data_IF_215538254745
#
_entry.id   IF_215538254745
#
_cell.length_a   1.000
_cell.length_b   1.000
_cell.length_c   1.000
_cell.angle_alpha   90.00
_cell.angle_beta   90.00
_cell.angle_gamma   90.00
#
_symmetry.space_group_name_H-M   'P 1'
#
loop_
_entity.id
_entity.type
_entity.pdbx_description
1 polymer ?
#
# COMPACT_ATOMS: atom_id res chain seq x y z
N UNK A 1 -1.76 21.53 -15.87
CA UNK A 1 -1.20 20.03 -15.23
C UNK A 1 -1.71 20.08 -13.54
N UNK A 2 -2.16 19.55 -12.92
CA UNK A 2 -2.33 19.72 -11.52
C UNK A 2 -1.63 17.86 -10.81
N UNK A 3 -1.11 18.13 -9.48
CA UNK A 3 -0.57 16.95 -8.62
C UNK A 3 -1.61 16.51 -7.28
N UNK A 4 -1.92 15.65 -7.06
CA UNK A 4 -2.41 15.02 -5.85
C UNK A 4 -1.05 13.74 -5.25
N UNK A 5 -1.52 14.36 -3.80
CA UNK A 5 -0.73 13.73 -2.87
C UNK A 5 -0.93 12.40 -2.37
N UNK A 6 -0.69 11.86 -2.60
CA UNK A 6 -1.05 9.81 -2.23
C UNK A 6 0.03 8.92 -1.27
N UNK A 7 -0.34 7.94 -0.52
CA UNK A 7 0.58 7.32 -0.11
C UNK A 7 1.25 6.35 -0.87
N UNK A 8 2.63 6.27 -1.14
CA UNK A 8 3.44 6.07 -1.90
C UNK A 8 3.44 6.02 -3.60
N UNK A 9 2.33 7.37 -4.22
CA UNK A 9 1.98 8.23 -5.14
C UNK A 9 1.78 9.18 -5.52
N UNK A 10 2.02 9.52 -6.52
CA UNK A 10 1.81 11.12 -6.89
C UNK A 10 0.79 10.48 -8.26
N UNK A 11 -0.43 11.41 -8.44
CA UNK A 11 -1.79 11.44 -9.01
C UNK A 11 -1.68 12.46 -9.75
N UNK A 12 -1.29 12.25 -11.24
CA UNK A 12 -0.95 13.99 -12.24
C UNK A 12 -2.02 13.72 -12.79
N UNK A 13 -2.85 15.35 -13.30
CA UNK A 13 -4.30 15.07 -14.02
C UNK A 13 -3.98 16.24 -15.05
N UNK A 14 -4.47 16.65 -15.82
CA UNK A 14 -4.20 18.03 -17.09
C UNK A 14 -5.42 17.92 -17.72
N UNK A 15 -5.30 18.93 -18.68
CA UNK A 15 -6.56 19.16 -19.05
C UNK A 15 -6.02 18.95 -20.71
N UNK A 16 -6.67 18.33 -21.65
CA UNK A 16 -6.59 17.75 -22.57
C UNK A 16 -7.31 16.38 -22.93
N UNK A 17 -7.84 16.42 -24.32
CA UNK A 17 -8.85 15.59 -24.46
C UNK A 17 -7.88 14.32 -25.94
N UNK A 18 -8.42 13.44 -26.46
CA UNK A 18 -7.22 12.63 -27.06
C UNK A 18 -7.30 12.77 -28.29
N UNK A 19 -8.12 13.86 -29.17
CA UNK A 19 -8.19 14.15 -30.01
C UNK A 19 -8.21 15.76 -30.47
N UNK A 20 -8.29 16.20 -29.71
CA UNK A 20 -8.49 17.48 -30.84
C UNK A 20 -7.47 18.75 -29.84
N UNK A 21 -5.97 19.05 -30.53
CA UNK A 21 -5.54 18.04 -32.11
C UNK A 21 -5.40 16.93 -32.04
N UNK A 22 -5.30 16.06 -33.12
CA UNK A 22 -4.68 15.26 -32.94
C UNK A 22 -3.36 14.82 -32.53
N UNK A 23 -3.71 14.49 -30.61
CA UNK A 23 -2.97 13.95 -29.96
C UNK A 23 -2.48 12.62 -30.40
N UNK A 24 -1.11 11.98 -30.42
CA UNK A 24 -1.07 10.57 -30.46
C UNK A 24 -0.36 10.09 -29.08
N UNK A 25 0.18 10.76 -28.05
CA UNK A 25 0.04 10.67 -26.34
C UNK A 25 0.91 11.87 -26.10
N UNK A 26 1.08 11.50 -24.72
CA UNK A 26 1.33 12.33 -23.75
C UNK A 26 3.08 11.93 -23.59
N UNK A 27 3.88 12.20 -23.49
CA UNK A 27 5.53 11.79 -23.20
C UNK A 27 5.64 12.28 -21.67
N UNK A 28 5.35 11.92 -20.18
CA UNK A 28 5.43 12.67 -19.33
C UNK A 28 6.73 11.89 -18.57
N UNK A 29 7.43 12.86 -18.25
CA UNK A 29 8.46 13.43 -17.65
C UNK A 29 9.15 13.78 -15.93
N UNK A 30 9.98 13.37 -15.27
CA UNK A 30 9.84 13.34 -14.23
C UNK A 30 11.28 13.02 -13.39
N UNK A 31 11.41 14.08 -12.56
CA UNK A 31 12.83 13.83 -11.53
C UNK A 31 12.93 14.04 -10.40
N UNK A 32 13.42 13.63 -8.93
CA UNK A 32 13.74 14.52 -8.10
C UNK A 32 14.43 15.99 -7.40
N UNK A 33 15.04 16.19 -8.57
CA UNK A 33 15.31 17.20 -8.53
C UNK A 33 14.64 18.83 -9.46
N UNK A 34 14.67 20.09 -9.38
CA UNK A 34 13.88 20.56 -9.37
C UNK A 34 14.67 21.30 -11.28
N UNK A 35 14.29 22.21 -12.29
CA UNK A 35 14.84 22.08 -13.54
C UNK A 35 15.21 21.02 -13.86
N UNK A 36 15.18 19.55 -14.22
CA UNK A 36 15.31 18.97 -14.61
C UNK A 36 15.50 18.85 -16.04
N UNK A 37 16.82 18.30 -17.14
CA UNK A 37 16.55 18.27 -18.54
C UNK A 37 15.66 17.28 -19.04
N UNK A 38 14.92 17.34 -19.63
CA UNK A 38 14.06 16.03 -20.66
C UNK A 38 14.71 15.36 -21.44
N UNK A 39 14.26 13.93 -21.09
CA UNK A 39 15.33 13.09 -21.91
C UNK A 39 14.94 11.47 -21.56
N UNK A 40 15.62 10.68 -22.14
CA UNK A 40 15.23 9.22 -21.58
C UNK A 40 14.93 8.90 -20.83
N UNK A 41 16.15 9.52 -19.73
CA UNK A 41 16.56 9.08 -18.44
C UNK A 41 15.24 9.59 -17.48
N UNK A 42 14.58 10.60 -18.05
CA UNK A 42 13.67 11.44 -17.50
C UNK A 42 12.29 11.16 -17.70
N UNK A 43 12.04 10.01 -18.82
CA UNK A 43 10.88 9.62 -19.59
C UNK A 43 9.98 8.36 -18.53
N UNK A 44 9.08 9.19 -17.96
CA UNK A 44 8.79 7.95 -16.87
C UNK A 44 7.56 7.19 -17.60
N UNK A 45 6.86 7.99 -18.76
CA UNK A 45 5.95 6.81 -18.99
C UNK A 45 5.55 7.79 -20.33
N UNK A 46 4.73 7.05 -21.06
CA UNK A 46 3.55 7.45 -22.63
C UNK A 46 2.21 6.94 -22.36
N UNK A 47 1.54 8.28 -22.43
CA UNK A 47 0.07 7.77 -22.12
C UNK A 47 -0.85 8.35 -23.00
N UNK A 48 -1.95 8.50 -23.89
CA UNK A 48 -3.27 8.67 -24.47
C UNK A 48 -4.27 9.39 -23.89
N UNK A 49 -3.91 9.14 -22.27
CA UNK A 49 -5.10 9.82 -21.26
C UNK A 49 -4.12 10.97 -20.55
N UNK A 50 -5.78 11.60 -19.99
CA UNK A 50 -4.54 13.26 -19.22
C UNK A 50 -4.60 13.15 -18.10
N UNK A 51 -4.57 11.78 -17.10
CA UNK A 51 -3.81 11.52 -16.14
C UNK A 51 -2.59 10.39 -16.15
N UNK A 52 -1.65 10.38 -15.49
CA UNK A 52 -0.85 9.54 -15.08
C UNK A 52 -0.80 9.08 -13.54
N UNK A 53 -0.59 8.14 -13.40
CA UNK A 53 -0.19 7.56 -11.54
C UNK A 53 0.94 7.15 -11.34
N UNK A 54 1.94 8.12 -10.84
CA UNK A 54 3.48 7.59 -10.39
C UNK A 54 3.82 6.87 -9.09
N UNK A 55 3.17 5.89 -9.09
CA UNK A 55 3.22 4.43 -7.94
C UNK A 55 4.64 4.12 -7.96
N UNK A 56 4.65 3.09 -6.47
CA UNK A 56 5.74 2.42 -6.27
C UNK A 56 6.83 3.07 -5.31
N UNK A 57 6.44 4.12 -5.11
CA UNK A 57 7.49 5.70 -4.45
C UNK A 57 7.59 5.11 -3.24
N UNK A 58 7.43 3.34 -2.28
CA UNK A 58 7.35 3.20 -0.62
C UNK A 58 6.44 4.15 0.01
N UNK A 59 6.74 4.11 1.65
CA UNK A 59 6.06 5.09 2.33
C UNK A 59 6.80 6.10 2.69
N UNK A 60 7.78 5.99 2.07
CA UNK A 60 8.96 7.38 2.50
C UNK A 60 8.15 8.46 1.63
N UNK A 61 7.86 9.62 2.24
CA UNK A 61 8.05 10.66 1.01
C UNK A 61 8.85 11.10 0.09
N UNK A 62 8.26 11.04 -1.29
CA UNK A 62 9.36 11.59 -2.46
C UNK A 62 8.86 12.69 -2.54
N UNK A 63 9.75 14.15 -3.30
CA UNK A 63 9.33 14.94 -4.13
C UNK A 63 9.68 15.36 -5.55
N UNK A 64 9.09 15.51 -6.51
CA UNK A 64 8.97 15.24 -7.96
C UNK A 64 8.74 16.37 -8.42
N UNK A 65 9.57 16.72 -9.50
CA UNK A 65 9.09 17.63 -10.71
C UNK A 65 8.15 17.16 -12.00
N UNK A 66 7.47 17.48 -12.84
CA UNK A 66 6.91 16.74 -13.37
C UNK A 66 6.92 17.63 -14.98
N UNK A 67 7.25 17.03 -16.37
CA UNK A 67 6.69 17.54 -17.71
C UNK A 67 5.61 17.19 -18.54
N UNK A 68 5.47 17.39 -18.78
CA UNK A 68 4.45 16.73 -20.33
C UNK A 68 4.64 17.10 -21.63
N UNK A 69 4.70 17.05 -22.61
CA UNK A 69 5.46 16.98 -23.89
C UNK A 69 4.42 16.73 -25.04
N UNK A 70 3.62 17.07 -25.24
CA UNK A 70 2.41 16.63 -26.49
C UNK A 70 3.21 16.05 -27.68
N UNK A 71 2.91 14.95 -28.28
CA UNK A 71 3.26 13.75 -29.56
C UNK A 71 2.48 13.97 -29.89
N UNK A 72 2.13 14.44 -31.55
CA UNK A 72 1.08 14.14 -32.43
C UNK A 72 1.27 12.84 -32.95
N UNK A 73 0.70 12.84 -33.97
CA UNK A 73 1.01 10.99 -35.05
C UNK A 73 1.34 11.43 -35.43
N UNK A 74 2.09 12.36 -36.62
CA UNK A 74 3.30 12.46 -37.36
C UNK A 74 4.51 12.30 -36.78
N UNK A 75 4.60 12.24 -34.89
CA UNK A 75 5.67 12.21 -34.29
C UNK A 75 6.41 14.20 -33.92
N UNK A 76 5.63 15.18 -34.07
CA UNK A 76 5.73 16.30 -33.62
C UNK A 76 5.44 16.34 -32.33
N UNK A 77 6.10 17.33 -31.90
CA UNK A 77 6.74 17.52 -29.84
C UNK A 77 6.36 18.81 -29.59
N UNK A 78 5.59 18.76 -29.04
CA UNK A 78 5.16 20.57 -28.35
C UNK A 78 6.32 21.01 -27.80
N UNK A 79 6.18 22.13 -27.21
CA UNK A 79 7.18 22.68 -25.97
C UNK A 79 6.97 22.20 -24.69
N UNK A 80 7.64 21.67 -23.72
CA UNK A 80 7.45 21.16 -22.37
C UNK A 80 6.83 21.98 -21.44
N UNK A 81 5.58 21.49 -21.08
CA UNK A 81 4.94 22.63 -20.20
C UNK A 81 5.62 22.91 -18.86
N UNK A 82 5.04 23.85 -18.64
CA UNK A 82 5.36 24.54 -16.80
C UNK A 82 5.88 22.91 -16.35
N UNK A 83 6.98 23.12 -15.55
CA UNK A 83 7.51 22.43 -14.23
C UNK A 83 6.24 22.33 -13.18
N UNK A 84 5.78 21.33 -12.80
CA UNK A 84 5.11 21.68 -11.73
C UNK A 84 5.41 20.22 -10.51
N UNK A 85 6.11 20.41 -9.27
CA UNK A 85 6.39 19.90 -8.09
C UNK A 85 5.05 18.78 -7.63
N UNK A 86 5.46 18.14 -7.82
CA UNK A 86 4.95 16.85 -6.48
C UNK A 86 5.12 16.02 -5.68
N UNK A 87 4.55 15.31 -4.35
CA UNK A 87 5.30 14.30 -3.86
C UNK A 87 3.90 13.38 -3.25
N UNK A 88 4.66 12.58 -2.72
CA UNK A 88 4.06 11.11 -2.08
C UNK A 88 3.73 11.85 -0.64
N UNK A 89 2.58 11.32 0.18
CA UNK A 89 2.24 11.04 1.36
C UNK A 89 3.53 10.04 2.02
N UNK A 90 3.43 10.70 3.13
CA UNK A 90 4.64 10.09 3.84
C UNK A 90 3.29 8.98 5.11
N UNK A 91 4.17 7.71 4.80
CA UNK A 91 3.38 7.20 5.85
C UNK A 91 3.51 7.35 7.52
N UNK A 92 2.48 7.28 8.09
CA UNK A 92 2.38 6.71 9.55
C UNK A 92 3.45 6.02 10.12
N UNK A 93 3.73 4.61 9.64
CA UNK A 93 4.27 3.75 9.92
C UNK A 93 5.95 4.44 10.16
N UNK A 94 6.12 5.14 9.56
CA UNK A 94 7.77 5.95 9.26
C UNK A 94 8.18 7.40 10.04
N UNK A 95 6.28 8.11 10.19
CA UNK A 95 6.80 9.50 10.55
C UNK A 95 6.24 9.19 11.76
N UNK A 96 4.96 8.37 12.36
CA UNK A 96 4.21 8.04 13.77
C UNK A 96 5.23 7.29 14.60
N UNK A 97 4.86 7.59 16.25
CA UNK A 97 5.15 6.81 17.45
C UNK A 97 4.11 5.52 17.39
N UNK A 98 5.34 3.97 16.55
CA UNK A 98 4.36 2.81 17.14
C UNK A 98 3.94 2.62 18.58
N UNK A 99 2.56 1.92 18.50
CA UNK A 99 1.91 2.04 19.76
C UNK A 99 1.94 -0.40 19.85
N UNK A 100 1.34 -0.50 18.51
CA UNK A 100 1.98 -1.70 18.54
C UNK A 100 2.77 -2.56 16.84
N UNK A 101 3.20 -3.34 16.70
CA UNK A 101 3.25 -3.67 15.36
C UNK A 101 3.77 -5.18 15.49
N UNK A 102 3.31 -5.78 13.84
CA UNK A 102 4.16 -7.19 13.64
C UNK A 102 4.97 -6.90 12.10
N UNK A 103 5.81 -7.51 12.24
CA UNK A 103 6.79 -7.34 10.88
C UNK A 103 7.30 -6.13 10.86
N UNK A 104 8.67 -6.01 10.01
CA UNK A 104 8.94 -4.65 9.40
C UNK A 104 8.40 -3.71 8.47
N UNK A 105 8.08 -2.33 8.41
CA UNK A 105 8.19 -2.02 7.28
C UNK A 105 9.23 -1.47 6.33
N UNK A 106 9.57 -2.56 5.86
CA UNK A 106 10.78 -2.41 4.81
C UNK A 106 10.84 -3.09 3.27
N UNK A 107 9.31 -3.88 3.15
CA UNK A 107 8.69 -4.18 1.95
C UNK A 107 9.59 -5.54 1.58
N UNK A 108 9.16 -6.17 3.07
CA UNK A 108 9.59 -7.69 2.82
C UNK A 108 8.46 -8.36 3.74
N UNK A 109 8.52 -9.59 3.37
CA UNK A 109 7.61 -10.43 4.34
C UNK A 109 8.45 -11.78 4.93
N UNK A 110 9.70 -11.91 5.08
CA UNK A 110 10.31 -12.80 5.44
C UNK A 110 10.70 -13.20 6.69
N UNK A 111 10.14 -12.06 7.18
CA UNK A 111 10.31 -12.59 8.81
C UNK A 111 9.10 -13.19 9.41
N UNK A 112 8.01 -13.36 8.56
CA UNK A 112 7.06 -13.53 9.24
C UNK A 112 6.36 -15.48 8.78
N UNK A 113 5.69 -15.52 9.19
CA UNK A 113 5.26 -17.38 9.61
C UNK A 113 4.86 -17.73 8.12
N UNK A 114 5.23 -18.88 7.66
CA UNK A 114 5.06 -19.29 6.21
C UNK A 114 6.08 -18.67 5.03
N UNK A 115 6.74 -17.89 5.35
CA UNK A 115 7.10 -17.04 4.11
C UNK A 115 8.56 -17.72 4.22
N UNK A 116 8.71 -17.37 2.36
CA UNK A 116 8.17 -16.68 1.58
C UNK A 116 7.11 -17.61 0.65
N UNK A 117 7.15 -18.96 0.65
CA UNK A 117 6.61 -19.85 0.02
C UNK A 117 5.62 -20.84 0.95
N UNK A 118 5.69 -20.41 1.55
CA UNK A 118 4.68 -21.95 3.06
C UNK A 118 3.27 -21.62 2.62
N UNK A 119 2.39 -21.20 1.90
CA UNK A 119 0.99 -20.78 1.80
C UNK A 119 0.44 -21.46 2.08
N UNK A 120 0.65 -23.16 1.36
CA UNK A 120 0.33 -24.20 1.17
C UNK A 120 -0.33 -24.81 2.78
N UNK A 121 0.57 -24.03 3.77
CA UNK A 121 0.87 -24.89 5.31
C UNK A 121 -0.51 -24.39 6.02
N UNK A 122 -1.20 -22.98 5.69
CA UNK A 122 -2.14 -22.20 6.46
C UNK A 122 -3.28 -22.71 7.01
N UNK A 123 -3.65 -23.61 6.05
CA UNK A 123 -5.19 -24.22 6.25
C UNK A 123 -4.58 -24.92 8.09
N UNK A 124 -3.60 -25.47 8.03
CA UNK A 124 -2.56 -26.25 8.82
C UNK A 124 -2.15 -25.91 10.14
N UNK A 125 -1.31 -24.48 10.07
CA UNK A 125 -1.21 -23.65 10.63
C UNK A 125 -1.74 -23.54 11.60
N UNK A 126 -2.83 -22.45 10.42
CA UNK A 126 -4.12 -21.32 11.20
C UNK A 126 -5.20 -21.76 10.57
N UNK A 127 -5.95 -22.82 11.20
CA UNK A 127 -6.98 -23.15 10.84
C UNK A 127 -8.08 -22.57 11.62
N UNK A 128 -8.25 -21.60 12.37
CA UNK A 128 -9.24 -20.43 12.99
C UNK A 128 -8.62 -19.09 12.25
N UNK A 129 -7.73 -19.10 11.74
CA UNK A 129 -7.04 -17.61 11.35
C UNK A 129 -5.95 -17.03 12.29
N UNK A 130 -5.16 -16.27 12.29
CA UNK A 130 -4.34 -15.59 12.50
C UNK A 130 -4.74 -15.08 13.92
N UNK A 131 -4.41 -14.90 14.99
CA UNK A 131 -4.82 -14.64 16.59
C UNK A 131 -3.51 -14.42 16.98
N UNK A 132 -2.69 -12.88 16.95
CA UNK A 132 -1.66 -12.59 17.23
C UNK A 132 -2.18 -11.09 18.35
N UNK A 133 -1.22 -11.76 19.32
CA UNK A 133 -0.61 -10.71 21.00
C UNK A 133 0.73 -9.78 20.77
N UNK A 134 0.34 -8.35 19.99
CA UNK A 134 1.50 -7.76 20.07
C UNK A 134 2.66 -7.74 21.79
N UNK A 135 3.78 -7.90 22.05
CA UNK A 135 4.19 -7.94 23.00
C UNK A 135 4.57 -9.55 23.47
N UNK A 136 3.90 -10.69 22.62
CA UNK A 136 3.72 -12.02 23.84
C UNK A 136 4.13 -12.95 22.08
N UNK A 137 3.16 -12.71 20.74
CA UNK A 137 3.35 -13.54 19.76
C UNK A 137 4.60 -13.37 19.24
N UNK A 138 5.16 -14.16 18.73
CA UNK A 138 6.49 -14.59 17.87
C UNK A 138 6.01 -14.15 16.23
N UNK A 139 6.46 -12.75 15.35
CA UNK A 139 6.10 -12.52 14.22
C UNK A 139 5.86 -13.93 12.97
N UNK A 140 7.34 -14.81 13.09
CA UNK A 140 7.90 -15.74 13.01
C UNK A 140 7.13 -17.28 12.97
N UNK A 141 6.23 -17.36 14.18
CA UNK A 141 5.35 -18.50 14.14
C UNK A 141 4.03 -18.11 13.84
N UNK A 142 3.83 -16.82 14.45
CA UNK A 142 2.26 -16.52 14.70
C UNK A 142 1.82 -15.72 13.99
N UNK A 143 2.17 -15.18 13.12
CA UNK A 143 1.71 -14.09 11.86
C UNK A 143 2.12 -14.56 10.48
N UNK A 144 0.92 -14.91 10.05
CA UNK A 144 1.09 -15.91 8.86
C UNK A 144 1.31 -14.03 7.66
N UNK A 145 2.38 -14.61 6.79
CA UNK A 145 2.61 -13.67 5.69
C UNK A 145 1.63 -13.36 4.76
N UNK A 146 0.79 -14.87 4.73
CA UNK A 146 -0.30 -14.58 4.11
C UNK A 146 -1.65 -14.70 4.74
N UNK A 147 -2.67 -13.91 3.82
CA UNK A 147 -4.08 -13.98 4.29
C UNK A 147 -5.21 -14.79 2.81
N UNK A 148 -5.27 -15.99 3.00
CA UNK A 148 -6.44 -16.05 1.72
C UNK A 148 -7.75 -15.57 2.05
N UNK A 149 -8.21 -15.67 0.93
CA UNK A 149 -9.59 -15.21 0.56
C UNK A 149 -10.36 -16.61 0.20
N UNK A 150 -11.61 -16.39 0.35
CA UNK A 150 -12.59 -17.74 -0.53
C UNK A 150 -12.10 -17.96 -2.03
N UNK A 151 -11.56 -16.96 -3.03
CA UNK A 151 -11.59 -17.85 -3.72
C UNK A 151 -9.88 -18.84 -3.82
N UNK A 152 -9.66 -18.84 -2.55
CA UNK A 152 -8.30 -19.65 -2.51
C UNK A 152 -8.71 -21.07 -1.76
N UNK A 153 -8.56 -22.31 -3.16
CA UNK A 153 -9.62 -23.51 -2.62
C UNK A 153 -8.37 -24.08 -1.79
N UNK A 154 -6.62 -24.13 -2.09
CA UNK A 154 -5.82 -24.52 -1.21
C UNK A 154 -5.83 -23.99 0.19
N UNK A 155 -6.37 -22.87 0.26
CA UNK A 155 -6.57 -22.57 1.57
C UNK A 155 -8.09 -23.16 2.32
N UNK A 156 -9.44 -23.63 1.70
CA UNK A 156 -10.11 -24.28 1.73
C UNK A 156 -11.62 -23.21 1.45
N UNK A 157 -11.23 -22.28 0.66
CA UNK A 157 -12.21 -22.10 -0.04
C UNK A 157 -13.10 -20.76 0.81
N UNK A 158 -12.85 -20.78 2.01
CA UNK A 158 -14.08 -19.70 2.83
C UNK A 158 -12.79 -18.45 3.20
N UNK A 159 -14.00 -17.28 3.69
CA UNK A 159 -13.65 -16.34 4.34
C UNK A 159 -12.64 -16.70 5.46
N UNK A 160 -11.33 -15.69 5.23
CA UNK A 160 -10.35 -15.73 7.06
C UNK A 160 -10.56 -14.33 7.45
N UNK A 161 -10.50 -14.58 8.62
CA UNK A 161 -9.88 -13.67 9.79
C UNK A 161 -8.95 -13.80 10.40
N UNK A 162 -7.80 -12.38 10.34
CA UNK A 162 -6.85 -12.52 11.04
C UNK A 162 -7.10 -11.13 12.14
N UNK A 163 -6.57 -11.22 13.15
CA UNK A 163 -6.85 -10.92 14.46
C UNK A 163 -5.44 -10.21 15.03
N UNK A 164 -5.51 -8.77 15.47
CA UNK A 164 -4.24 -8.45 15.67
C UNK A 164 -4.31 -7.53 17.37
N UNK A 165 -3.89 -7.93 18.25
CA UNK A 165 -4.09 -7.32 19.90
C UNK A 165 -3.00 -6.75 20.30
N UNK A 166 -3.19 -5.79 21.03
CA UNK A 166 -2.35 -5.36 21.26
C UNK A 166 -3.17 -4.02 22.93
N UNK A 167 -2.28 -3.69 24.01
CA UNK A 167 -2.56 -3.02 24.92
C UNK A 167 -2.06 -1.33 24.50
N UNK A 168 -2.93 -0.67 25.21
CA UNK A 168 -2.85 0.49 25.54
C UNK A 168 -2.63 1.09 27.01
N UNK A 169 -1.78 1.73 27.61
CA UNK A 169 -1.64 2.05 28.88
C UNK A 169 -2.38 3.46 29.08
N UNK A 170 -2.95 4.05 27.86
CA UNK A 170 -3.69 4.99 28.19
C UNK A 170 -4.31 5.32 26.53
N UNK A 171 -5.40 5.45 25.94
CA UNK A 171 -5.81 5.95 24.76
C UNK A 171 -5.29 7.52 24.25
N UNK A 172 -4.48 7.20 23.12
CA UNK A 172 -3.88 8.75 23.11
C UNK A 172 -5.06 9.87 22.58
N UNK A 173 -4.47 11.18 22.94
CA UNK A 173 -5.11 12.19 23.10
C UNK A 173 -5.15 12.56 21.51
N UNK A 174 -3.66 12.36 20.37
CA UNK A 174 -4.14 12.52 19.18
C UNK A 174 -4.76 11.30 18.25
N UNK A 175 -4.64 11.40 17.43
CA UNK A 175 -5.22 10.70 16.17
C UNK A 175 -3.83 9.02 16.06
N UNK A 176 -4.97 8.42 16.04
CA UNK A 176 -4.53 6.99 16.10
C UNK A 176 -4.43 6.03 14.49
N UNK A 177 -3.62 5.74 14.05
CA UNK A 177 -3.88 4.85 13.09
C UNK A 177 -3.58 3.70 12.94
N UNK A 178 -3.82 3.05 12.11
CA UNK A 178 -3.82 1.47 11.45
C UNK A 178 -2.92 1.32 10.34
N UNK A 179 -1.78 0.80 10.16
CA UNK A 179 -0.80 0.83 8.75
C UNK A 179 -0.96 -0.26 8.70
N UNK A 180 -1.24 -0.84 7.37
CA UNK A 180 -1.13 -1.96 6.96
C UNK A 180 -0.24 -2.35 5.44
N UNK A 181 0.61 -2.70 5.75
CA UNK A 181 1.66 -2.65 4.10
C UNK A 181 1.83 -3.66 3.91
N UNK A 182 1.46 -4.09 2.06
CA UNK A 182 0.90 -5.74 1.63
C UNK A 182 2.96 -5.37 0.69
N UNK A 183 2.86 -6.62 0.71
CA UNK A 183 4.04 -6.68 -0.57
C UNK A 183 3.54 -7.05 -2.22
N UNK A 184 2.60 -7.70 -2.11
CA UNK A 184 1.45 -8.06 -3.04
C UNK A 184 0.31 -8.60 -2.63
N UNK A 185 -0.48 -8.69 -3.88
CA UNK A 185 -2.13 -8.94 -3.70
C UNK A 185 -2.06 -10.29 -5.14
N UNK A 186 -3.05 -10.71 -5.48
CA UNK A 186 -3.54 -11.26 -6.47
C UNK A 186 -4.11 -10.49 -7.62
N UNK A 187 -3.24 -10.74 -8.72
CA UNK A 187 -3.61 -9.58 -9.68
C UNK A 187 -4.57 -8.82 -10.33
N UNK A 188 -5.48 -9.87 -10.69
CA UNK A 188 -6.79 -9.63 -10.74
C UNK A 188 -7.83 -10.17 -9.82
N UNK A 189 -7.96 -10.45 -8.85
CA UNK A 189 -8.84 -10.37 -7.69
C UNK A 189 -8.61 -10.56 -6.56
N UNK A 190 -8.14 -9.46 -5.73
CA UNK A 190 -7.10 -8.77 -4.68
C UNK A 190 -8.47 -8.70 -3.64
N UNK A 191 -9.58 -8.55 -4.12
CA UNK A 191 -10.94 -8.13 -3.44
C UNK A 191 -10.61 -7.33 -2.26
N UNK A 192 -11.70 -7.06 -1.10
CA UNK A 192 -12.01 -6.10 0.11
C UNK A 192 -11.39 -6.86 1.43
N UNK A 193 -11.09 -6.01 2.42
CA UNK A 193 -11.10 -5.94 3.67
C UNK A 193 -12.40 -5.29 4.59
N UNK A 194 -12.85 -6.11 5.36
CA UNK A 194 -13.65 -5.91 6.57
C UNK A 194 -12.70 -5.61 7.59
N UNK A 195 -12.75 -3.93 8.05
CA UNK A 195 -11.82 -4.37 9.15
C UNK A 195 -12.47 -3.46 10.19
N UNK A 196 -12.47 -3.63 11.48
CA UNK A 196 -13.10 -3.66 12.74
C UNK A 196 -11.78 -3.28 14.06
N UNK A 197 -11.94 -2.44 15.10
CA UNK A 197 -11.58 -2.25 16.58
C UNK A 197 -12.46 -2.56 16.95
N UNK A 198 -11.82 -3.63 18.06
CA UNK A 198 -13.13 -4.04 19.38
C UNK A 198 -14.60 -3.60 18.99
N UNK A 199 -15.33 -4.50 17.85
CA UNK A 199 -15.90 -4.97 17.46
C UNK A 199 -16.98 -3.23 16.45
N UNK A 200 -16.32 -2.22 16.26
CA UNK A 200 -16.83 -1.09 15.92
C UNK A 200 -16.21 -1.33 14.37
N UNK A 201 -16.60 -1.38 13.83
CA UNK A 201 -16.60 -0.96 12.12
C UNK A 201 -16.01 -0.26 11.37
N UNK A 202 -14.92 -0.24 10.78
CA UNK A 202 -14.15 1.10 10.10
C UNK A 202 -14.49 1.00 8.69
N UNK A 203 -13.94 1.93 7.50
CA UNK A 203 -14.50 1.81 6.16
C UNK A 203 -13.54 0.33 5.62
N UNK A 204 -13.97 0.01 4.82
CA UNK A 204 -14.22 -1.20 3.98
C UNK A 204 -12.78 -0.95 3.04
N UNK A 205 -12.36 -1.65 2.99
CA UNK A 205 -10.52 -1.25 2.03
C UNK A 205 -11.20 -2.61 0.57
N UNK A 206 -10.59 -1.75 -0.29
CA UNK A 206 -10.46 -2.53 -1.72
C UNK A 206 -9.16 -2.59 -1.58
N UNK A 207 -8.59 -3.67 -1.81
CA UNK A 207 -7.35 -3.90 -2.01
C UNK A 207 -7.02 -3.33 -3.76
N UNK A 208 -5.93 -2.86 -3.85
CA UNK A 208 -5.11 -2.67 -5.12
C UNK A 208 -4.79 -4.03 -5.84
N UNK A 209 -4.33 -3.90 -7.02
CA UNK A 209 -4.42 -5.28 -7.86
C UNK A 209 -2.77 -5.46 -7.97
N UNK A 210 -2.09 -6.33 -7.28
CA UNK A 210 -0.73 -7.20 -7.04
C UNK A 210 0.00 -7.94 -8.82
N UNK A 211 0.82 -8.72 -8.26
CA UNK A 211 1.33 -9.38 -9.56
C UNK A 211 1.07 -10.78 -9.10
N UNK A 212 0.56 -11.36 -7.96
CA UNK A 212 0.34 -13.03 -7.95
C UNK A 212 1.51 -13.50 -7.30
N UNK A 213 2.77 -12.73 -7.13
CA UNK A 213 3.72 -13.36 -6.80
C UNK A 213 4.08 -13.35 -5.22
N UNK A 214 3.52 -12.68 -4.56
CA UNK A 214 4.28 -12.40 -3.42
C UNK A 214 3.70 -13.93 -2.73
N UNK A 215 2.66 -15.13 -3.44
CA UNK A 215 2.69 -16.08 -2.68
C UNK A 215 4.07 -17.28 -2.51
N UNK A 216 5.25 -16.63 -3.20
CA UNK A 216 6.08 -17.11 -3.48
C UNK A 216 7.68 -16.53 -3.76
N UNK A 217 6.88 -15.17 -3.14
CA UNK A 217 8.50 -13.89 -3.41
C UNK A 217 8.12 -13.51 -2.06
N UNK A 218 9.25 -13.23 -1.62
CA UNK A 218 8.97 -12.35 -0.17
C UNK A 218 9.80 -10.70 0.04
N UNK A 219 10.89 -10.24 -0.70
CA UNK A 219 11.36 -9.02 -1.13
C UNK A 219 11.10 -8.18 -1.95
N UNK A 220 10.27 -7.32 -1.96
CA UNK A 220 10.35 -6.06 -3.26
C UNK A 220 10.91 -5.76 -3.06
N UNK A 221 12.29 -5.47 -2.87
CA UNK A 221 13.18 -4.20 -2.97
C UNK A 221 14.09 -4.64 -3.73
N UNK A 222 14.08 -6.54 -3.95
CA UNK A 222 15.02 -6.96 -5.52
C UNK A 222 14.82 -5.87 -6.64
N UNK A 223 15.93 -5.24 -7.11
CA UNK A 223 15.96 -4.68 -8.85
C UNK A 223 15.17 -5.57 -9.88
N UNK A 224 13.96 -5.02 -10.28
CA UNK A 224 13.47 -5.84 -11.34
C UNK A 224 12.00 -6.92 -10.94
N UNK A 225 11.72 -6.90 -9.68
CA UNK A 225 10.98 -7.84 -9.03
C UNK A 225 9.40 -7.47 -9.80
N UNK A 226 8.71 -8.34 -9.74
CA UNK A 226 7.10 -7.96 -10.25
C UNK A 226 6.35 -7.54 -9.23
N UNK A 227 6.70 -7.65 -7.78
CA UNK A 227 5.82 -7.71 -7.12
C UNK A 227 5.63 -6.04 -6.87
N UNK A 228 4.03 -6.07 -6.49
CA UNK A 228 3.40 -4.71 -6.62
C UNK A 228 3.06 -4.26 -4.84
N UNK A 229 3.60 -3.60 -4.17
CA UNK A 229 3.26 -3.05 -2.40
C UNK A 229 2.50 -2.39 -2.97
N UNK A 230 1.36 -1.95 -1.99
CA UNK A 230 0.62 -1.25 -1.74
C UNK A 230 0.62 -1.07 -0.14
N UNK A 231 -0.27 -0.36 0.10
CA UNK A 231 -0.73 0.43 1.21
C UNK A 231 -1.98 0.78 1.79
N UNK A 232 -2.35 0.45 3.19
CA UNK A 232 -3.31 0.85 3.48
C UNK A 232 -3.15 1.94 5.01
N UNK A 233 -3.92 2.82 4.94
CA UNK A 233 -3.70 3.50 6.10
C UNK A 233 -4.97 4.51 6.81
N UNK A 234 -5.30 3.39 8.08
CA UNK A 234 -6.71 4.25 8.36
C UNK A 234 -6.95 4.69 9.66
N UNK A 235 -7.85 5.86 9.66
CA UNK A 235 -8.15 6.41 10.80
C UNK A 235 -8.64 5.15 12.01
N UNK A 236 -7.97 5.01 13.53
CA UNK A 236 -8.90 4.28 14.70
C UNK A 236 -9.65 5.05 14.85
N UNK A 237 -10.65 5.18 14.95
CA UNK A 237 -12.08 5.85 15.87
C UNK A 237 -11.53 5.98 17.35
N UNK A 238 -11.16 7.01 17.80
CA UNK A 238 -10.59 6.90 19.49
C UNK A 238 -12.10 6.44 20.46
N UNK A 239 -12.94 6.81 20.23
CA UNK A 239 -14.33 6.39 20.87
C UNK A 239 -14.33 4.89 20.87
N UNK A 240 -13.56 3.84 19.70
CA UNK A 240 -13.62 2.52 19.83
C UNK A 240 -12.49 2.07 20.20
N UNK A 241 -11.49 3.16 20.54
CA UNK A 241 -10.43 2.38 21.68
C UNK A 241 -10.51 2.66 22.70
N UNK A 242 -9.35 1.70 23.98
CA UNK A 242 -9.68 1.60 25.31
C UNK A 242 -8.29 1.59 26.12
N UNK A 243 -8.36 1.61 26.81
CA UNK A 243 -6.91 1.25 28.18
C UNK A 243 -7.53 0.01 28.43
N UNK A 244 -6.04 -0.61 28.18
CA UNK A 244 -5.82 -2.21 28.27
C UNK A 244 -5.96 -2.58 26.87
N UNK A 245 -6.63 -3.94 26.86
CA UNK A 245 -6.33 -5.01 25.49
C UNK A 245 -7.77 -3.91 24.52
N UNK A 246 -7.07 -4.10 23.83
CA UNK A 246 -7.78 -3.82 21.97
C UNK A 246 -7.43 -4.97 21.00
N UNK A 247 -8.79 -4.74 19.91
CA UNK A 247 -7.87 -5.81 19.02
C UNK A 247 -8.53 -5.20 17.69
N UNK A 248 -7.66 -5.05 16.66
CA UNK A 248 -8.16 -4.82 15.13
C UNK A 248 -8.52 -6.37 14.39
N UNK A 249 -9.75 -6.33 13.90
CA UNK A 249 -9.70 -7.62 13.08
C UNK A 249 -10.15 -7.35 11.65
N UNK A 250 -9.57 -8.40 10.35
CA UNK A 250 -9.05 -7.74 9.11
C UNK A 250 -9.67 -9.09 8.79
N UNK A 251 -10.76 -9.01 8.28
CA UNK A 251 -11.86 -9.77 7.62
C UNK A 251 -12.01 -10.24 5.66
N UNK A 252 -10.94 -10.89 5.30
CA UNK A 252 -11.01 -11.43 4.17
C UNK A 252 -12.33 -11.99 3.82
N UNK A 253 -12.99 -11.52 2.98
CA UNK A 253 -14.22 -11.76 2.59
C UNK A 253 -15.07 -11.75 1.24
N UNK A 254 -13.81 -11.29 0.79
CA UNK A 254 -14.15 -11.54 -1.08
C UNK A 254 -12.13 -11.35 -1.33
N UNK A 255 -12.50 -12.16 -2.94
CA UNK A 255 -11.41 -12.57 -3.75
C UNK A 255 -10.33 -13.61 -3.07
N UNK A 256 -9.20 -13.49 -3.54
CA UNK A 256 -8.33 -14.42 -3.44
C UNK A 256 -6.95 -13.71 -2.39
N UNK A 257 -5.81 -14.27 -1.96
CA UNK A 257 -5.11 -13.39 -1.13
C UNK A 257 -4.46 -12.16 -1.17
N UNK A 258 -3.72 -11.70 -0.02
CA UNK A 258 -2.91 -11.43 0.10
C UNK A 258 -2.00 -11.15 0.69
N UNK A 259 -0.32 -10.32 0.73
CA UNK A 259 0.72 -10.85 1.50
C UNK A 259 1.48 -9.33 2.34
N UNK A 260 1.17 -9.43 3.76
CA UNK A 260 1.51 -8.69 4.55
C UNK A 260 3.19 -8.66 4.23
N UNK A 261 3.71 -7.29 4.31
CA UNK A 261 5.11 -6.74 4.95
C UNK A 261 5.26 -6.50 6.31
N UNK A 262 4.10 -5.70 6.80
CA UNK A 262 3.80 -5.20 7.88
C UNK A 262 2.56 -4.69 8.48
N UNK A 263 2.01 -4.78 9.48
CA UNK A 263 1.04 -4.10 10.05
C UNK A 263 1.20 -3.63 11.61
N UNK A 264 0.63 -2.03 11.64
CA UNK A 264 0.91 -1.80 12.98
C UNK A 264 -0.32 -0.58 13.34
N UNK A 265 -0.35 -0.27 15.04
CA UNK A 265 -1.01 0.86 15.41
C UNK A 265 -0.20 2.04 16.01
N UNK A 266 -0.38 3.28 15.52
CA UNK A 266 0.54 4.22 15.65
C UNK A 266 -0.18 5.55 15.83
N UNK A 267 0.14 6.00 17.02
CA UNK A 267 -0.37 7.63 16.96
C UNK A 267 0.69 8.94 16.16
N UNK A 268 -0.37 9.69 15.85
CA UNK A 268 0.58 10.13 14.64
C UNK A 268 1.34 11.52 16.00
N UNK A 269 2.63 11.96 15.48
CA UNK A 269 3.61 12.49 16.48
C UNK A 269 2.44 14.15 16.20
N UNK A 270 2.33 14.95 16.94
CA UNK A 270 1.80 15.95 16.75
C UNK A 270 3.16 16.81 16.06
N UNK A 271 2.67 17.14 15.10
CA UNK A 271 3.91 18.33 14.57
C UNK A 271 4.00 19.77 15.27
N UNK A 272 4.63 19.49 15.88
CA UNK A 272 5.17 20.94 16.73
C UNK A 272 5.12 21.92 15.57
N UNK A 273 4.19 23.24 15.82
CA UNK A 273 4.11 24.18 14.59
C UNK A 273 5.42 24.87 14.75
#
# INVERSE_FOLDING_TARGET
>A
MKTAAELGRVRLTWEGEAYEPFVDHYAIYGAQKPGFAIGPDTLLTKTVYASFLHDRMGGRRQNWYYRIVVVDAAGNRSDPSAEVAGHSAESVALSGRPLARVGKFDHKSLELALAPAGYAQYKTRFPNGVDYTYGEGKPDVDWSYIQPGPADAWAGGKASRTTFRFNLDAVPAGQTWLAIWLIDTHASNPGTLLIGINGTAIPEVKLENGATRGSLEGDATVPGTALKPSYVELVLPRAALRTGKNAVTIDKKTGSWHVYDALGVFAALSRRR
#
